data_IF_967616202243
#
_entry.id   IF_967616202243
#
_cell.length_a   1.000
_cell.length_b   1.000
_cell.length_c   1.000
_cell.angle_alpha   90.00
_cell.angle_beta   90.00
_cell.angle_gamma   90.00
#
_symmetry.space_group_name_H-M   'P 1'
#
loop_
_entity.id
_entity.type
_entity.pdbx_description
1 polymer ?
#
# COMPACT_ATOMS: atom_id res chain seq x y z
N UNK A 1 -13.39 20.09 -4.82
CA UNK A 1 -12.53 19.20 -5.93
C UNK A 1 -11.80 18.19 -5.60
N UNK A 2 -10.76 18.10 -4.31
CA UNK A 2 -10.84 16.24 -3.82
C UNK A 2 -11.94 15.39 -3.34
N UNK A 3 -13.12 16.08 -2.92
CA UNK A 3 -14.31 15.67 -2.51
C UNK A 3 -14.94 15.07 -3.42
N UNK A 4 -14.77 15.69 -4.64
CA UNK A 4 -15.66 15.11 -5.83
C UNK A 4 -15.07 13.39 -6.30
N UNK A 5 -13.71 13.92 -6.29
CA UNK A 5 -12.59 12.90 -6.58
C UNK A 5 -12.82 11.64 -6.05
N UNK A 6 -13.04 11.83 -4.10
CA UNK A 6 -12.87 10.68 -3.64
C UNK A 6 -14.05 9.87 -3.73
N UNK A 7 -15.46 10.48 -4.10
CA UNK A 7 -16.55 10.00 -4.47
C UNK A 7 -16.49 9.28 -5.23
N UNK A 8 -16.50 9.81 -6.91
CA UNK A 8 -16.03 9.41 -7.58
C UNK A 8 -15.25 7.95 -7.87
N UNK A 9 -13.99 7.80 -6.90
CA UNK A 9 -13.08 6.53 -6.74
C UNK A 9 -14.08 5.43 -5.54
N UNK A 10 -14.67 6.01 -4.59
CA UNK A 10 -15.97 5.10 -4.03
C UNK A 10 -16.86 4.33 -5.12
N UNK A 11 -17.02 5.35 -5.74
CA UNK A 11 -18.17 4.82 -6.59
C UNK A 11 -17.96 3.74 -7.74
N UNK A 12 -16.58 3.87 -8.20
CA UNK A 12 -15.99 3.38 -9.32
C UNK A 12 -15.60 1.63 -8.43
N UNK A 13 -15.11 1.56 -7.10
CA UNK A 13 -15.20 0.42 -6.11
C UNK A 13 -16.49 0.01 -5.80
N UNK A 14 -17.43 0.51 -5.79
CA UNK A 14 -18.85 -0.05 -5.77
C UNK A 14 -18.79 -0.71 -6.94
N UNK A 15 -18.81 -0.07 -8.30
CA UNK A 15 -19.31 -0.91 -9.32
C UNK A 15 -18.43 -2.14 -9.63
N UNK A 16 -17.18 -1.75 -9.01
CA UNK A 16 -16.42 -3.38 -9.24
C UNK A 16 -16.76 -4.53 -8.40
N UNK A 17 -17.53 -3.83 -7.03
CA UNK A 17 -17.64 -5.21 -6.40
C UNK A 17 -19.20 -5.84 -6.78
N UNK A 18 -19.91 -4.99 -7.32
CA UNK A 18 -21.12 -5.66 -8.06
C UNK A 18 -21.16 -6.46 -9.45
N UNK A 19 -19.79 -6.04 -10.35
CA UNK A 19 -19.37 -6.28 -11.42
C UNK A 19 -18.69 -7.30 -11.75
N UNK A 20 -18.82 -9.05 -12.51
CA UNK A 20 -17.81 -9.47 -12.74
C UNK A 20 -17.16 -9.65 -14.14
N UNK A 21 -17.64 -8.69 -15.04
CA UNK A 21 -17.31 -8.18 -16.41
C UNK A 21 -15.90 -7.98 -16.78
N UNK A 22 -15.32 -8.57 -17.37
CA UNK A 22 -13.94 -8.25 -17.35
C UNK A 22 -13.77 -6.35 -18.31
N UNK A 23 -14.92 -6.30 -19.40
CA UNK A 23 -14.81 -4.92 -19.77
C UNK A 23 -14.86 -4.20 -19.25
N UNK A 24 -16.13 -4.27 -17.78
CA UNK A 24 -16.35 -3.15 -17.22
C UNK A 24 -15.20 -2.74 -15.69
N UNK A 25 -14.33 -3.55 -15.58
CA UNK A 25 -13.37 -3.41 -14.83
C UNK A 25 -12.23 -2.79 -15.66
N UNK A 26 -12.04 -2.92 -17.29
CA UNK A 26 -11.07 -2.53 -17.63
C UNK A 26 -11.48 -0.88 -17.91
N UNK A 27 -13.06 -0.49 -17.87
CA UNK A 27 -13.35 0.42 -18.03
C UNK A 27 -12.86 1.82 -16.84
N UNK A 28 -12.84 0.59 -15.51
CA UNK A 28 -12.94 1.29 -14.44
C UNK A 28 -11.72 1.64 -14.27
N UNK A 29 -10.39 0.67 -14.89
CA UNK A 29 -9.21 0.62 -13.91
C UNK A 29 -8.81 2.16 -15.27
N UNK A 30 -9.49 2.05 -16.94
CA UNK A 30 -8.75 3.67 -17.56
C UNK A 30 -9.58 4.86 -16.83
N UNK A 31 -10.93 4.92 -16.00
CA UNK A 31 -11.10 5.80 -15.74
C UNK A 31 -10.34 6.32 -14.31
N UNK A 32 -9.38 5.16 -13.17
CA UNK A 32 -8.90 5.78 -12.78
C UNK A 32 -7.39 5.97 -12.98
N UNK A 33 -6.96 6.02 -13.60
CA UNK A 33 -5.69 6.37 -14.65
C UNK A 33 -5.57 7.88 -15.13
N UNK A 34 -6.90 8.32 -15.59
CA UNK A 34 -7.33 9.35 -16.22
C UNK A 34 -7.75 10.50 -15.04
N UNK A 35 -8.32 9.40 -13.73
CA UNK A 35 -8.26 10.56 -12.38
C UNK A 35 -7.18 10.87 -11.91
N UNK A 36 -6.14 9.94 -11.78
CA UNK A 36 -5.14 10.84 -11.50
C UNK A 36 -3.71 11.54 -12.22
N UNK A 37 -4.24 11.62 -13.60
CA UNK A 37 -3.66 12.27 -14.53
C UNK A 37 -4.02 13.34 -14.88
N UNK A 38 -5.64 13.96 -13.88
CA UNK A 38 -6.04 15.38 -13.58
C UNK A 38 -5.94 15.57 -12.35
N UNK A 39 -5.72 15.01 -11.52
CA UNK A 39 -5.25 15.59 -10.04
C UNK A 39 -3.37 15.59 -9.58
N UNK A 40 -2.78 15.07 -10.88
CA UNK A 40 -1.30 15.56 -10.78
C UNK A 40 -0.64 16.52 -11.74
N UNK A 41 -2.09 17.26 -12.40
CA UNK A 41 -2.07 18.29 -13.69
C UNK A 41 -1.39 19.23 -12.95
N UNK A 42 -1.77 19.89 -11.33
CA UNK A 42 -1.51 21.01 -10.81
C UNK A 42 -0.09 20.59 -9.94
N UNK A 43 0.52 19.71 -10.19
CA UNK A 43 1.93 19.88 -9.23
C UNK A 43 3.29 19.66 -10.08
N UNK A 44 3.12 19.63 -11.44
CA UNK A 44 4.16 19.91 -12.26
C UNK A 44 5.56 18.94 -12.45
N UNK A 45 4.81 17.56 -11.76
CA UNK A 45 5.71 16.29 -11.83
C UNK A 45 4.98 15.65 -12.93
N UNK A 46 5.60 16.34 -14.04
CA UNK A 46 5.04 15.29 -15.45
C UNK A 46 5.74 13.84 -15.33
N UNK A 47 7.46 13.90 -15.12
CA UNK A 47 7.50 12.88 -15.67
C UNK A 47 7.19 11.95 -14.75
N UNK A 48 6.90 11.99 -13.58
CA UNK A 48 6.25 10.73 -12.87
C UNK A 48 4.86 10.44 -13.56
N UNK A 49 3.78 11.68 -13.52
CA UNK A 49 2.95 11.50 -13.87
C UNK A 49 2.77 10.65 -15.88
N UNK A 50 3.62 11.23 -16.38
CA UNK A 50 4.10 10.16 -17.66
C UNK A 50 4.26 8.71 -17.46
N UNK A 51 5.17 8.34 -16.72
CA UNK A 51 5.84 7.31 -16.25
C UNK A 51 4.94 6.14 -15.69
N UNK A 52 3.65 6.92 -14.98
CA UNK A 52 2.75 6.33 -14.41
C UNK A 52 1.45 5.72 -15.44
N UNK A 53 0.98 7.04 -16.09
CA UNK A 53 0.32 6.84 -17.65
C UNK A 53 0.36 5.53 -18.68
N UNK A 54 1.94 5.60 -18.99
CA UNK A 54 2.43 4.63 -19.91
C UNK A 54 2.56 3.02 -19.08
N UNK A 55 3.34 2.90 -18.15
CA UNK A 55 2.73 1.60 -17.14
C UNK A 55 1.27 1.20 -17.07
N UNK A 56 0.32 2.36 -16.91
CA UNK A 56 -0.76 1.71 -16.45
C UNK A 56 -1.92 1.65 -17.52
N UNK A 57 -1.85 2.28 -18.46
CA UNK A 57 -2.46 1.68 -19.94
C UNK A 57 -1.90 0.62 -20.42
N UNK A 58 -0.70 0.59 -20.64
CA UNK A 58 0.32 -0.77 -21.41
C UNK A 58 -0.81 -1.72 -20.73
N UNK A 59 -0.47 -1.59 -19.36
CA UNK A 59 -1.36 -3.01 -18.13
C UNK A 59 -2.75 -3.11 -18.45
N UNK A 60 -3.54 -2.19 -18.84
CA UNK A 60 -4.92 -1.74 -18.59
C UNK A 60 -5.19 -2.98 -20.15
N UNK A 61 -4.43 -2.44 -21.55
CA UNK A 61 -4.28 -3.18 -22.65
C UNK A 61 -4.14 -4.97 -22.31
N UNK A 62 -2.90 -5.08 -21.84
CA UNK A 62 -2.83 -6.57 -21.32
C UNK A 62 -4.06 -7.26 -20.49
N UNK A 63 -4.54 -6.30 -19.77
CA UNK A 63 -5.70 -7.22 -19.02
C UNK A 63 -6.68 -7.93 -20.03
N UNK A 64 -7.01 -6.83 -21.28
CA UNK A 64 -8.08 -7.77 -21.69
C UNK A 64 -7.23 -8.50 -22.86
N UNK A 65 -6.61 -8.49 -23.36
CA UNK A 65 -5.85 -9.52 -24.51
C UNK A 65 -5.60 -11.23 -23.19
N UNK A 66 -5.19 -10.82 -22.32
CA UNK A 66 -5.04 -11.83 -21.47
C UNK A 66 -6.55 -12.42 -20.74
N UNK A 67 -6.92 -13.25 -21.34
CA UNK A 67 -9.02 -14.02 -20.77
C UNK A 67 -8.33 -15.21 -19.52
N UNK A 68 -7.37 -15.58 -19.35
CA UNK A 68 -6.69 -16.49 -18.04
C UNK A 68 -6.85 -16.07 -16.85
N UNK A 69 -7.72 -16.31 -16.08
CA UNK A 69 -7.69 -15.79 -14.49
C UNK A 69 -6.01 -15.48 -14.16
N UNK A 70 -5.29 -16.56 -14.24
CA UNK A 70 -3.70 -16.20 -13.27
C UNK A 70 -2.82 -15.39 -14.29
N UNK A 71 -3.02 -15.11 -15.65
CA UNK A 71 -2.36 -13.79 -15.81
C UNK A 71 -3.27 -12.63 -15.82
N UNK A 72 -4.07 -12.55 -15.63
CA UNK A 72 -5.29 -11.38 -15.34
C UNK A 72 -4.70 -10.89 -13.83
N UNK A 73 -4.91 -12.15 -13.07
CA UNK A 73 -4.46 -12.30 -11.72
C UNK A 73 -3.01 -10.99 -11.65
N UNK A 74 -2.01 -11.31 -12.36
CA UNK A 74 -0.31 -11.22 -12.35
C UNK A 74 -0.63 -9.85 -12.97
N UNK A 75 -1.01 -9.38 -13.67
CA UNK A 75 -2.02 -8.00 -14.50
C UNK A 75 -2.43 -7.12 -13.46
N UNK A 76 -3.21 -7.08 -13.00
CA UNK A 76 -3.78 -6.53 -11.70
C UNK A 76 -3.09 -6.37 -10.60
N UNK A 77 -2.15 -7.00 -10.08
CA UNK A 77 -1.07 -7.48 -9.06
C UNK A 77 0.04 -5.92 -9.39
N UNK A 78 0.62 -6.36 -10.84
CA UNK A 78 1.10 -4.90 -11.39
C UNK A 78 1.01 -3.84 -11.78
N UNK A 79 -0.59 -3.37 -11.50
CA UNK A 79 -1.37 -2.02 -11.45
C UNK A 79 -1.42 -1.81 -10.02
N UNK A 80 -1.50 -2.64 -9.19
CA UNK A 80 -1.61 -1.89 -8.08
C UNK A 80 0.21 -1.82 -7.29
N UNK A 81 1.21 -2.30 -7.44
CA UNK A 81 2.37 -2.01 -7.32
C UNK A 81 2.30 -3.06 -6.08
N UNK A 82 1.85 -4.19 -5.79
CA UNK A 82 1.98 -5.55 -5.18
C UNK A 82 3.44 -6.20 -5.43
N UNK A 83 4.30 -6.09 -4.26
CA UNK A 83 5.25 -6.94 -4.13
C UNK A 83 5.24 -8.70 -4.76
N UNK A 84 6.33 -9.37 -5.37
CA UNK A 84 7.84 -8.43 -6.08
C UNK A 84 7.61 -7.35 -7.53
N UNK A 85 6.01 -7.39 -7.67
CA UNK A 85 5.99 -6.55 -8.93
C UNK A 85 5.91 -5.10 -8.85
N UNK A 86 6.51 -4.15 -7.73
CA UNK A 86 6.44 -3.08 -7.25
C UNK A 86 7.27 -2.10 -7.47
N UNK A 87 8.36 -2.82 -8.24
CA UNK A 87 9.30 -1.63 -8.30
C UNK A 87 9.26 -0.31 -9.57
N UNK A 88 8.09 -0.63 -10.62
CA UNK A 88 7.56 0.63 -11.38
C UNK A 88 7.06 1.95 -10.35
N UNK A 89 6.66 1.30 -8.83
CA UNK A 89 6.34 2.53 -8.12
C UNK A 89 7.05 3.46 -7.36
N UNK A 90 8.70 3.00 -7.59
CA UNK A 90 9.33 4.03 -7.69
C UNK A 90 10.15 5.17 -8.53
N UNK A 91 9.71 4.86 -9.78
CA UNK A 91 9.64 5.49 -10.73
C UNK A 91 8.58 6.64 -10.97
N UNK A 92 7.01 6.27 -10.28
CA UNK A 92 5.78 7.45 -9.92
C UNK A 92 6.42 8.22 -8.84
N UNK A 93 6.60 7.38 -7.59
CA UNK A 93 6.66 8.04 -6.05
C UNK A 93 7.55 9.38 -6.02
N UNK A 94 8.91 9.43 -6.95
CA UNK A 94 9.89 10.41 -6.13
C UNK A 94 10.14 11.36 -6.23
N UNK A 95 8.74 11.79 -7.44
CA UNK A 95 8.35 13.51 -7.78
C UNK A 95 6.88 13.88 -7.10
N UNK A 96 6.65 12.61 -6.36
CA UNK A 96 4.82 12.80 -5.80
C UNK A 96 4.88 13.59 -4.50
N UNK A 97 4.42 14.58 -4.26
CA UNK A 97 4.39 15.52 -2.76
C UNK A 97 3.36 15.39 -2.17
N UNK A 98 3.24 14.94 -0.86
CA UNK A 98 2.23 15.31 -0.21
C UNK A 98 0.83 14.60 -0.17
N UNK A 99 0.01 15.29 -0.62
CA UNK A 99 -1.65 14.68 -0.78
C UNK A 99 -1.16 13.51 -2.35
N UNK A 100 -1.04 14.10 -3.04
CA UNK A 100 -0.85 13.09 -4.08
C UNK A 100 0.27 11.60 -3.74
N UNK A 101 1.09 11.64 -3.03
CA UNK A 101 1.55 10.24 -2.87
C UNK A 101 0.38 9.80 -1.75
N UNK A 102 -0.20 10.32 -1.11
CA UNK A 102 -1.03 9.60 0.06
C UNK A 102 -2.09 9.43 -0.74
N UNK A 103 -2.88 9.50 -2.03
CA UNK A 103 -3.73 9.52 -2.63
C UNK A 103 -3.24 8.02 -3.70
N UNK A 104 -1.93 7.93 -4.19
CA UNK A 104 -1.37 7.10 -4.60
C UNK A 104 -1.48 5.72 -4.31
N UNK A 105 -0.81 5.84 -2.55
CA UNK A 105 -0.82 4.61 -1.91
C UNK A 105 -2.55 4.32 -1.74
N UNK A 106 -3.22 4.87 -1.50
CA UNK A 106 -4.62 4.39 -0.83
C UNK A 106 -5.76 4.63 -1.85
N UNK A 107 -6.02 5.54 -2.29
CA UNK A 107 -7.20 5.55 -3.12
C UNK A 107 -7.39 4.92 -4.29
N UNK A 108 -6.03 5.13 -4.82
CA UNK A 108 -5.50 4.27 -6.35
C UNK A 108 -5.88 2.93 -5.86
N UNK A 109 -5.33 1.66 -4.72
CA UNK A 109 -5.95 0.65 -4.78
C UNK A 109 -7.04 0.30 -4.40
N UNK A 110 -8.10 1.51 -3.71
CA UNK A 110 -9.28 1.02 -3.62
C UNK A 110 -10.05 -0.06 -4.78
N UNK A 111 -10.41 0.39 -6.30
CA UNK A 111 -10.80 -0.14 -7.06
C UNK A 111 -10.43 -1.40 -7.22
N UNK A 112 -9.39 -1.38 -7.27
CA UNK A 112 -8.65 -2.89 -7.72
C UNK A 112 -8.74 -4.34 -6.80
N UNK A 113 -9.02 -3.83 -5.11
CA UNK A 113 -9.06 -5.02 -4.66
C UNK A 113 -9.92 -5.64 -5.38
N UNK A 114 -11.21 -5.51 -4.84
CA UNK A 114 -12.51 -6.23 -5.12
C UNK A 114 -12.40 -7.30 -6.66
N UNK A 115 -11.67 -6.45 -7.26
CA UNK A 115 -11.06 -7.54 -8.96
C UNK A 115 -9.92 -8.41 -8.37
N UNK A 116 -9.13 -8.32 -7.12
CA UNK A 116 -8.34 -8.72 -7.14
C UNK A 116 -8.79 -9.99 -6.18
N UNK A 117 -10.05 -9.63 -5.17
CA UNK A 117 -10.69 -10.72 -4.69
C UNK A 117 -11.22 -11.51 -5.57
N UNK A 118 -11.52 -11.40 -7.01
CA UNK A 118 -12.49 -12.18 -7.64
C UNK A 118 -11.55 -13.37 -8.49
N UNK A 119 -10.47 -12.23 -9.27
CA UNK A 119 -9.62 -12.78 -9.94
C UNK A 119 -8.66 -14.57 -8.77
N UNK A 120 -8.63 -15.25 -7.99
CA UNK A 120 -7.83 -15.47 -6.41
C UNK A 120 -7.63 -16.44 -7.58
N UNK A 121 -6.17 -17.05 -6.75
CA UNK A 121 -6.04 -18.64 -7.02
C UNK A 121 -4.48 -18.69 -6.13
N UNK A 122 -5.00 -19.85 -5.31
CA UNK A 122 -4.74 -20.55 -4.11
C UNK A 122 -2.75 -20.42 -4.62
N UNK A 123 -2.28 -21.00 -5.57
CA UNK A 123 -1.03 -21.29 -6.50
C UNK A 123 -0.23 -19.57 -6.11
N UNK A 124 -0.71 -18.65 -6.02
CA UNK A 124 -0.22 -17.40 -5.62
C UNK A 124 0.66 -17.01 -4.12
N UNK A 125 -0.47 -17.68 -3.46
CA UNK A 125 0.62 -17.69 -1.89
C UNK A 125 1.66 -17.19 -1.29
N UNK A 126 2.53 -18.34 -2.11
CA UNK A 126 4.17 -18.28 -2.10
C UNK A 126 4.84 -17.18 -2.74
N UNK A 127 4.11 -16.44 -3.53
CA UNK A 127 4.46 -15.54 -4.64
C UNK A 127 4.53 -13.91 -3.79
N UNK A 128 3.42 -14.31 -2.58
CA UNK A 128 3.18 -12.65 -2.10
C UNK A 128 4.12 -12.76 -1.16
N UNK A 129 4.51 -14.47 -0.54
CA UNK A 129 5.44 -14.74 0.91
C UNK A 129 6.65 -13.89 0.23
N UNK A 130 7.18 -14.54 -0.71
CA UNK A 130 8.32 -14.04 -1.60
C UNK A 130 8.49 -12.51 -1.77
N UNK A 131 7.35 -11.91 -1.97
CA UNK A 131 7.34 -10.58 -2.27
C UNK A 131 7.48 -9.56 -0.93
N UNK A 132 6.98 -10.39 0.23
CA UNK A 132 7.10 -9.82 1.68
C UNK A 132 8.13 -9.61 2.05
N UNK A 133 9.52 -11.20 1.34
CA UNK A 133 10.76 -11.04 1.80
C UNK A 133 11.63 -10.26 1.06
N UNK A 134 11.29 -9.88 -0.22
CA UNK A 134 11.57 -8.80 -1.09
C UNK A 134 11.97 -7.26 -0.60
N UNK A 135 10.21 -6.77 0.03
CA UNK A 135 10.67 -6.32 0.71
C UNK A 135 11.16 -5.64 1.65
N UNK A 136 11.63 -6.90 2.61
CA UNK A 136 12.41 -6.81 3.90
C UNK A 136 13.69 -6.46 3.41
N UNK A 137 14.49 -7.36 2.56
CA UNK A 137 15.16 -6.79 1.73
C UNK A 137 16.09 -5.87 1.43
N UNK A 138 14.77 -5.20 0.66
CA UNK A 138 14.65 -3.67 0.22
C UNK A 138 14.99 -2.57 1.18
N UNK A 139 14.26 -2.82 2.18
CA UNK A 139 14.13 -1.80 3.34
C UNK A 139 15.64 -1.35 3.72
N UNK A 140 16.15 -3.07 3.89
CA UNK A 140 17.99 -2.80 4.21
C UNK A 140 18.84 -1.85 3.64
N UNK A 141 18.35 -1.68 2.00
CA UNK A 141 19.33 -1.31 1.11
C UNK A 141 19.05 0.10 1.09
N UNK A 142 17.21 1.05 0.99
CA UNK A 142 17.10 2.46 1.21
C UNK A 142 17.43 3.14 2.27
N UNK A 143 18.03 4.41 1.57
CA UNK A 143 18.30 5.47 2.61
C UNK A 143 17.09 6.38 2.34
N UNK A 144 16.22 6.86 1.12
CA UNK A 144 15.85 8.22 1.65
C UNK A 144 14.20 7.53 2.37
N UNK A 145 13.84 8.40 3.37
CA UNK A 145 12.63 7.95 3.93
C UNK A 145 11.24 7.69 3.03
N UNK A 146 11.34 8.81 1.82
CA UNK A 146 9.97 8.66 0.97
C UNK A 146 10.18 7.07 0.64
N UNK A 147 10.95 6.89 0.05
CA UNK A 147 10.84 5.29 -0.21
C UNK A 147 10.82 3.90 0.70
N UNK A 148 11.11 4.31 1.55
CA UNK A 148 11.31 3.20 3.24
C UNK A 148 10.35 3.32 3.22
N UNK A 149 9.34 4.47 3.41
CA UNK A 149 7.85 4.44 3.48
C UNK A 149 6.99 3.81 2.18
N UNK A 150 7.56 4.34 1.14
CA UNK A 150 6.31 3.79 0.15
C UNK A 150 6.74 1.82 0.15
N UNK A 151 7.76 1.36 0.73
CA UNK A 151 7.95 -0.30 0.59
C UNK A 151 6.70 -0.48 2.25
N UNK A 152 7.34 0.05 3.34
CA UNK A 152 6.35 -0.34 4.24
C UNK A 152 4.74 -0.76 3.82
N UNK A 153 4.51 0.39 3.05
CA UNK A 153 3.45 0.59 2.91
C UNK A 153 2.79 -0.60 1.52
N UNK A 154 3.70 -0.64 0.17
CA UNK A 154 3.65 -2.63 -0.10
C UNK A 154 3.77 -3.28 0.75
N UNK A 155 4.60 -3.68 2.08
CA UNK A 155 4.07 -4.78 2.44
C UNK A 155 3.20 -4.99 3.35
N UNK A 156 2.41 -3.75 4.07
CA UNK A 156 1.46 -3.94 5.01
C UNK A 156 0.57 -3.89 4.12
N UNK A 157 -0.25 -3.76 2.62
CA UNK A 157 -0.80 -4.21 1.63
C UNK A 157 -0.68 -5.60 1.26
N UNK A 158 0.67 -6.46 0.89
CA UNK A 158 0.79 -7.61 0.55
C UNK A 158 0.29 -8.54 2.10
N UNK A 159 0.47 -7.90 2.90
CA UNK A 159 -0.37 -8.42 4.41
C UNK A 159 -1.75 -8.61 3.83
N UNK A 160 -2.29 -7.19 3.70
CA UNK A 160 -3.74 -7.37 3.70
C UNK A 160 -4.41 -8.14 2.29
N UNK A 161 -3.71 -8.18 0.97
CA UNK A 161 -3.79 -9.40 0.56
C UNK A 161 -3.72 -10.56 0.58
N UNK A 162 -2.52 -11.22 1.31
CA UNK A 162 -2.18 -12.16 1.73
C UNK A 162 -3.83 -12.99 2.76
N UNK A 163 -4.12 -12.16 3.14
CA UNK A 163 -5.41 -12.62 3.85
C UNK A 163 -7.00 -13.06 3.12
N UNK A 164 -6.74 -12.25 2.04
CA UNK A 164 -8.17 -13.19 1.06
C UNK A 164 -8.46 -14.21 0.87
N UNK A 165 -6.85 -14.65 1.19
CA UNK A 165 -7.20 -16.40 1.19
C UNK A 165 -7.99 -17.52 2.07
N UNK A 166 -8.47 -16.69 3.03
CA UNK A 166 -8.67 -17.12 4.49
C UNK A 166 -10.16 -16.13 4.41
N UNK A 167 -10.37 -15.30 4.71
CA UNK A 167 -11.58 -14.68 4.89
C UNK A 167 -11.55 -12.70 3.68
N UNK A 168 -12.73 -12.97 3.23
CA UNK A 168 -12.85 -11.62 2.64
C UNK A 168 -13.22 -10.37 3.42
N UNK A 169 -14.12 -10.70 4.06
CA UNK A 169 -14.44 -9.62 5.34
C UNK A 169 -13.71 -9.26 5.77
N UNK A 170 -12.65 -9.78 6.46
CA UNK A 170 -11.27 -9.24 7.00
C UNK A 170 -10.07 -8.82 6.37
N UNK A 171 -10.56 -9.01 4.94
CA UNK A 171 -9.27 -8.30 3.72
C UNK A 171 -10.67 -6.98 4.09
N UNK A 172 -11.49 -6.62 3.99
CA UNK A 172 -12.33 -5.69 4.31
C UNK A 172 -12.19 -4.86 4.64
N UNK A 173 -11.85 -5.52 5.88
CA UNK A 173 -12.20 -4.78 7.65
C UNK A 173 -10.32 -4.21 7.66
N UNK A 174 -9.49 -4.79 7.16
CA UNK A 174 -8.41 -4.55 7.54
C UNK A 174 -7.67 -3.14 5.87
N UNK A 175 -8.34 -3.59 4.91
CA UNK A 175 -8.37 -2.53 4.40
C UNK A 175 -8.94 -1.10 4.41
N UNK A 176 -10.10 -0.86 4.98
CA UNK A 176 -10.07 0.08 5.73
C UNK A 176 -10.18 0.64 6.93
N UNK A 177 -9.55 0.19 7.72
CA UNK A 177 -8.53 0.85 8.62
C UNK A 177 -7.23 0.94 7.96
N UNK A 178 -6.50 0.40 7.39
CA UNK A 178 -5.25 0.57 6.38
C UNK A 178 -5.39 2.10 5.60
N UNK A 179 -6.76 2.32 4.80
CA UNK A 179 -7.26 3.51 4.44
C UNK A 179 -7.08 5.01 5.26
N UNK A 180 -7.98 4.87 6.07
CA UNK A 180 -8.39 5.66 7.34
C UNK A 180 -7.08 6.15 7.76
N UNK A 181 -6.08 5.13 7.99
CA UNK A 181 -5.04 5.36 8.92
C UNK A 181 -4.10 5.83 8.09
N UNK A 182 -3.55 5.85 6.44
CA UNK A 182 -3.44 6.48 5.89
C UNK A 182 -3.59 7.84 5.43
N UNK A 183 -4.85 7.88 5.29
CA UNK A 183 -5.41 9.75 5.22
C UNK A 183 -4.97 10.39 5.91
N UNK A 184 -5.21 9.77 7.34
CA UNK A 184 -4.68 10.65 8.77
C UNK A 184 -3.07 11.37 8.98
N UNK A 185 -2.14 10.40 8.46
CA UNK A 185 -0.81 10.10 8.85
C UNK A 185 0.10 11.21 7.54
N UNK A 186 -0.35 10.77 6.35
CA UNK A 186 0.20 11.26 5.20
C UNK A 186 -0.04 12.93 4.73
N UNK A 187 -1.20 13.23 5.31
CA UNK A 187 -1.18 14.91 4.53
C UNK A 187 -0.40 15.65 5.80
N UNK A 188 0.60 14.90 6.99
CA UNK A 188 1.48 16.13 7.81
C UNK A 188 3.01 15.76 7.84
N UNK A 189 3.57 15.32 6.12
CA UNK A 189 4.76 14.98 5.69
C UNK A 189 4.97 16.42 5.26
N UNK A 190 4.10 17.55 5.83
CA UNK A 190 4.88 18.87 5.25
C UNK A 190 6.35 19.11 5.65
N UNK A 191 7.09 19.00 4.71
CA UNK A 191 8.25 19.67 4.63
C UNK A 191 8.58 19.35 3.03
N UNK A 192 8.50 20.43 2.18
CA UNK A 192 8.54 20.21 0.61
C UNK A 192 10.57 20.37 0.90
N UNK A 193 10.88 18.98 0.86
CA UNK A 193 12.52 18.90 0.24
C UNK A 193 13.34 18.92 1.45
N UNK A 194 13.58 18.85 2.77
CA UNK A 194 13.81 18.60 3.84
C UNK A 194 13.60 16.92 3.86
N UNK A 195 14.83 16.20 3.24
CA UNK A 195 14.79 14.75 3.93
C UNK A 195 14.34 14.36 5.68
N UNK A 196 13.58 14.90 6.22
CA UNK A 196 13.43 15.00 7.57
C UNK A 196 12.10 14.34 7.79
N UNK A 197 11.92 13.56 8.21
CA UNK A 197 10.52 12.91 8.68
C UNK A 197 10.44 12.59 10.09
N UNK A 198 9.09 12.98 10.51
CA UNK A 198 8.71 12.90 12.19
C UNK A 198 9.44 11.38 12.53
N UNK A 199 9.90 11.42 13.78
CA UNK A 199 9.91 10.25 14.35
C UNK A 199 8.80 9.46 14.67
N UNK A 200 7.41 10.11 14.88
CA UNK A 200 6.24 9.88 15.13
C UNK A 200 5.59 9.42 13.87
N UNK A 201 5.85 9.83 12.85
CA UNK A 201 5.44 8.70 11.32
C UNK A 201 6.40 7.83 11.59
N UNK A 202 7.43 7.56 11.82
CA UNK A 202 7.97 6.73 11.05
C UNK A 202 7.99 5.56 12.26
N UNK A 203 7.76 5.39 13.23
CA UNK A 203 7.01 4.51 14.81
C UNK A 203 5.92 3.88 14.10
N UNK A 204 4.96 4.79 13.66
CA UNK A 204 3.73 4.58 12.72
C UNK A 204 3.95 3.42 11.97
N UNK A 205 4.81 3.49 10.63
CA UNK A 205 5.11 2.74 9.62
C UNK A 205 5.65 1.65 10.38
N UNK A 206 6.68 1.85 11.32
CA UNK A 206 7.43 0.58 11.53
C UNK A 206 6.14 -0.43 12.55
N UNK A 207 6.75 -1.38 12.60
CA UNK A 207 6.11 -2.41 13.30
C UNK A 207 6.45 -2.46 15.14
N UNK A 208 6.49 -1.11 15.54
CA UNK A 208 6.18 -0.79 16.74
C UNK A 208 5.21 -1.43 17.28
N UNK A 209 5.32 -2.00 18.17
CA UNK A 209 3.91 -2.63 19.05
C UNK A 209 2.77 -1.37 18.99
N UNK A 210 1.43 -1.67 18.54
CA UNK A 210 0.38 -1.46 19.06
C UNK A 210 0.54 -0.07 17.36
N UNK A 211 1.18 -0.21 16.47
CA UNK A 211 1.27 0.64 15.26
C UNK A 211 0.59 0.24 14.00
N UNK A 212 0.05 0.56 12.99
CA UNK A 212 -0.98 0.18 12.24
C UNK A 212 -0.20 -1.12 11.36
N UNK A 213 1.20 -0.94 10.99
CA UNK A 213 1.71 -2.35 10.51
C UNK A 213 1.47 -3.27 11.11
N UNK A 214 2.07 -3.00 12.42
CA UNK A 214 1.55 -4.36 13.58
C UNK A 214 0.37 -4.97 13.71
N UNK A 215 -0.62 -4.21 13.81
CA UNK A 215 -2.10 -4.73 13.77
C UNK A 215 -2.31 -5.44 12.39
N UNK A 216 -2.48 -4.88 11.22
CA UNK A 216 -2.43 -5.55 10.24
C UNK A 216 -1.69 -7.07 10.19
N UNK A 217 -0.57 -6.83 10.42
CA UNK A 217 0.39 -8.33 10.33
C UNK A 217 -0.21 -9.33 11.88
N UNK A 218 -0.22 -9.34 12.62
CA UNK A 218 -1.08 -9.76 14.06
C UNK A 218 -2.21 -10.46 13.52
N UNK A 219 -3.33 -9.95 12.87
CA UNK A 219 -4.61 -10.02 12.59
C UNK A 219 -4.17 -11.28 10.86
N UNK A 220 -3.08 -10.77 10.29
CA UNK A 220 -2.92 -11.74 8.81
C UNK A 220 -2.34 -12.90 9.95
N UNK A 221 -1.55 -12.60 10.36
CA UNK A 221 -1.01 -14.43 11.22
C UNK A 221 -1.79 -14.57 11.83
N UNK A 222 -2.79 -14.35 13.01
CA UNK A 222 -3.80 -15.19 13.04
C UNK A 222 -4.89 -16.01 12.23
N UNK A 223 -4.92 -15.54 11.29
CA UNK A 223 -5.60 -16.11 9.74
C UNK A 223 -4.76 -17.48 9.58
N UNK A 224 -3.31 -16.81 9.32
CA UNK A 224 -2.45 -17.45 8.54
C UNK A 224 -2.25 -19.21 9.31
N UNK A 225 -2.13 -19.04 10.47
CA UNK A 225 -1.53 -20.19 11.38
C UNK A 225 -2.66 -20.80 11.38
N UNK A 226 -3.98 -20.79 10.54
CA UNK A 226 -4.75 -22.06 10.37
C UNK A 226 -4.80 -22.37 9.10
N UNK A 227 -3.50 -22.11 8.51
CA UNK A 227 -3.15 -23.06 7.51
C UNK A 227 -1.92 -24.18 7.72
N UNK A 228 -2.41 -24.66 8.84
CA UNK A 228 -1.10 -25.39 9.37
C UNK A 228 -0.25 -26.02 8.15
N UNK A 229 0.97 -25.89 8.28
CA UNK A 229 2.37 -26.15 7.25
C UNK A 229 3.57 -25.75 7.16
N UNK A 230 4.39 -25.86 6.45
CA UNK A 230 6.24 -25.58 6.00
C UNK A 230 6.01 -23.98 5.95
N UNK A 231 4.89 -23.69 5.86
CA UNK A 231 4.99 -21.90 5.17
C UNK A 231 5.08 -21.29 6.38
N UNK A 232 4.33 -21.75 7.05
CA UNK A 232 4.23 -21.30 8.73
C UNK A 232 5.77 -21.03 8.84
N UNK A 233 6.85 -21.93 9.09
CA UNK A 233 7.96 -22.03 8.85
C UNK A 233 8.39 -20.57 8.62
N UNK A 234 8.51 -20.43 6.81
CA UNK A 234 8.67 -19.25 6.44
C UNK A 234 8.05 -18.31 7.00
N UNK A 235 7.09 -17.98 7.09
CA UNK A 235 6.10 -17.18 7.70
C UNK A 235 7.27 -16.29 9.04
N UNK A 236 7.58 -17.54 10.23
CA UNK A 236 8.48 -16.85 11.21
C UNK A 236 9.65 -16.38 10.82
N UNK A 237 10.31 -16.82 9.95
CA UNK A 237 11.40 -16.10 9.73
C UNK A 237 11.00 -14.50 8.70
N UNK A 238 10.04 -14.81 8.04
CA UNK A 238 9.60 -13.12 7.92
C UNK A 238 9.87 -12.19 8.91
N UNK A 239 9.11 -13.01 9.73
CA UNK A 239 8.53 -12.03 11.10
C UNK A 239 9.89 -11.72 11.83
N UNK A 240 11.00 -12.30 11.94
CA UNK A 240 12.35 -11.88 12.35
C UNK A 240 12.67 -11.10 11.56
N UNK A 241 12.90 -10.85 10.23
CA UNK A 241 13.19 -9.73 9.44
C UNK A 241 12.46 -8.47 9.59
N UNK A 242 11.38 -9.23 9.58
CA UNK A 242 10.65 -7.62 10.39
C UNK A 242 11.36 -6.80 11.45
N UNK A 243 11.60 -7.35 12.01
CA UNK A 243 12.61 -6.97 13.68
C UNK A 243 14.18 -6.72 13.35
N UNK A 244 14.58 -7.36 12.55
CA UNK A 244 15.87 -6.42 12.41
C UNK A 244 15.32 -5.13 11.08
N UNK A 245 14.87 -5.24 10.34
CA UNK A 245 14.20 -4.01 9.63
C UNK A 245 14.35 -2.58 10.33
N UNK A 246 13.37 -3.03 11.34
CA UNK A 246 12.83 -2.08 12.86
C UNK A 246 14.04 -1.64 13.51
N UNK A 247 15.15 -2.53 13.91
CA UNK A 247 16.64 -1.96 14.73
C UNK A 247 17.30 -1.03 13.88
N UNK A 248 17.51 -1.35 12.51
CA UNK A 248 18.40 -0.75 11.56
C UNK A 248 17.83 0.35 11.45
N UNK A 249 16.49 0.49 10.97
CA UNK A 249 15.89 1.77 11.10
C UNK A 249 16.05 2.79 11.87
N UNK A 250 15.74 2.50 13.68
CA UNK A 250 15.62 3.02 14.61
C UNK A 250 17.58 3.99 14.80
N UNK A 251 18.49 3.17 14.47
CA UNK A 251 20.07 3.28 14.30
C UNK A 251 20.24 4.79 13.09
N UNK A 252 19.48 4.53 12.34
CA UNK A 252 19.65 5.10 10.88
C UNK A 252 18.61 6.68 11.46
N UNK A 253 17.69 6.46 11.59
CA UNK A 253 17.33 8.01 12.89
C UNK A 253 18.17 8.25 14.08
N UNK A 254 18.49 7.69 14.99
CA UNK A 254 19.23 8.25 15.90
C UNK A 254 20.45 9.12 15.56
N UNK A 255 21.40 8.85 14.61
CA UNK A 255 22.34 9.31 13.85
C UNK A 255 22.12 10.69 13.27
N UNK A 256 20.83 11.05 12.88
CA UNK A 256 20.33 12.28 11.93
C UNK A 256 19.90 13.27 13.54
N UNK A 257 20.38 14.06 13.39
CA UNK A 257 20.72 15.33 14.51
C UNK A 257 19.03 16.05 14.07
N UNK A 258 17.84 16.17 14.86
CA UNK A 258 16.82 16.50 14.08
C UNK A 258 17.06 17.82 14.73
N UNK A 259 17.13 19.07 14.15
CA UNK A 259 16.74 20.50 14.76
C UNK A 259 15.51 21.74 14.03
N UNK A 260 14.90 20.89 13.54
CA UNK A 260 14.05 21.45 12.62
C UNK A 260 12.49 20.99 13.40
N UNK A 261 12.17 21.98 14.39
CA UNK A 261 10.64 22.24 14.51
C UNK A 261 9.86 21.99 13.09
N UNK A 262 9.33 20.67 13.36
CA UNK A 262 8.24 20.72 12.29
C UNK A 262 6.87 20.73 12.60
N UNK A 263 6.15 21.59 12.38
CA UNK A 263 4.81 21.72 12.54
C UNK A 263 3.91 20.37 12.26
N UNK A 264 3.78 19.20 13.06
CA UNK A 264 3.02 18.69 12.83
C UNK A 264 1.68 18.72 13.69
N UNK A 265 0.50 17.88 13.04
CA UNK A 265 -0.48 18.01 14.02
C UNK A 265 -0.30 16.62 14.86
N UNK A 266 0.64 17.15 16.19
CA UNK A 266 0.40 15.98 16.79
C UNK A 266 -1.07 15.00 17.80
N UNK A 267 -1.82 16.37 17.53
CA UNK A 267 -3.37 15.76 18.09
C UNK A 267 -3.81 14.93 16.83
N UNK A 268 -3.67 14.38 15.73
CA UNK A 268 -3.66 13.66 14.59
C UNK A 268 -2.89 12.08 15.26
N UNK A 269 -1.81 11.93 15.64
CA UNK A 269 -1.58 10.81 16.28
C UNK A 269 -2.32 10.27 17.57
N UNK A 270 -2.61 11.45 18.38
CA UNK A 270 -3.71 10.93 19.60
C UNK A 270 -4.95 10.31 19.13
N UNK A 271 -5.81 10.63 17.48
CA UNK A 271 -7.06 9.98 17.14
C UNK A 271 -6.50 8.86 16.59
N UNK A 272 -5.25 8.71 16.07
CA UNK A 272 -4.68 7.39 15.50
C UNK A 272 -4.56 6.10 16.60
N UNK A 273 -4.16 6.31 17.54
CA UNK A 273 -4.06 4.96 18.75
C UNK A 273 -5.52 4.73 19.35
N UNK A 274 -6.46 5.53 19.47
CA UNK A 274 -7.76 4.84 20.21
C UNK A 274 -8.53 4.12 18.71
N UNK A 275 -8.45 4.74 17.67
CA UNK A 275 -8.85 4.03 16.49
C UNK A 275 -7.88 2.17 16.34
N UNK A 276 -6.81 2.42 17.15
CA UNK A 276 -6.29 1.07 17.19
C UNK A 276 -6.94 0.17 17.96
N UNK A 277 -7.61 0.61 18.85
CA UNK A 277 -8.44 -0.29 20.05
C UNK A 277 -9.65 -0.80 19.46
N UNK A 278 -10.04 -0.02 18.65
CA UNK A 278 -11.27 -0.59 17.97
C UNK A 278 -11.39 -1.56 16.90
N UNK A 279 -9.93 -1.99 16.36
CA UNK A 279 -9.96 -3.24 15.49
C UNK A 279 -9.31 -4.23 16.62
N UNK A 280 -9.09 -4.31 18.04
CA UNK A 280 -9.08 -5.00 18.02
C UNK A 280 -10.32 -6.01 19.22
N UNK A 281 -11.61 -5.32 19.22
CA UNK A 281 -12.73 -5.82 19.53
C UNK A 281 -13.44 -6.20 18.53
#
# INVERSE_FOLDING_TARGET
MLVFWVVFVVLLSFLNFFSSNVLVWWSVFLLMTVTFVCLSKSIGAYTSVLNYFVIQESLGLFFLVFNTFLLQFFVVMMKIGVAPLHFWVFSVTNSLGDWLLMWFLTFQKLPFLPVLVQLYDFKVVFLFLFGIFVCYLQLFVLKSYKNMMVISSTESFNWVVLTCFLSVVNVLYLFFYYLCLMVMLMPSFVVKDLSFVNWETVFVFLNVPFSVSFFIKIFSLKELFKLDGVFVLFLLFVMFLSMLCFSLWLVNMSVKTMWFLSNNLKSVFFFVVPMMVISVI
#
